data_IF_838660737258
#
_entry.id   IF_838660737258
#
_cell.length_a   1.000
_cell.length_b   1.000
_cell.length_c   1.000
_cell.angle_alpha   90.00
_cell.angle_beta   90.00
_cell.angle_gamma   90.00
#
_symmetry.space_group_name_H-M   'P 1'
#
loop_
_entity.id
_entity.type
_entity.pdbx_description
1 polymer ?
#
# COMPACT_ATOMS: atom_id res chain seq x y z
N UNK A 1 26.17 -53.72 -1.81
CA UNK A 1 24.87 -53.14 -1.69
C UNK A 1 23.98 -52.68 -0.71
N UNK A 2 24.37 -51.06 -0.60
CA UNK A 2 23.84 -50.46 1.04
C UNK A 2 22.61 -49.94 0.54
N UNK A 3 21.36 -50.04 1.34
CA UNK A 3 20.05 -49.77 0.60
C UNK A 3 19.83 -48.24 1.58
N UNK A 4 19.75 -47.01 1.08
CA UNK A 4 19.46 -45.69 1.92
C UNK A 4 17.87 -46.01 2.56
N UNK A 5 17.55 -45.20 3.48
CA UNK A 5 16.12 -45.46 4.45
C UNK A 5 15.50 -44.12 3.55
N UNK A 6 14.26 -44.73 2.81
CA UNK A 6 13.46 -43.58 2.92
C UNK A 6 13.08 -42.58 4.21
N UNK A 7 13.23 -40.75 4.00
CA UNK A 7 12.98 -40.15 5.02
C UNK A 7 11.10 -39.74 5.03
N UNK A 8 10.26 -39.74 5.55
CA UNK A 8 9.20 -39.58 5.95
C UNK A 8 8.77 -38.24 5.35
N UNK A 9 7.78 -37.93 5.09
CA UNK A 9 7.33 -36.03 4.56
C UNK A 9 6.55 -35.85 5.92
N UNK A 10 7.04 -35.08 6.40
CA UNK A 10 6.36 -34.75 7.63
C UNK A 10 4.95 -33.47 6.89
N UNK A 11 3.94 -33.72 7.67
CA UNK A 11 2.57 -33.02 7.12
C UNK A 11 2.56 -31.87 7.86
N UNK A 12 2.40 -30.57 6.48
CA UNK A 12 2.26 -29.47 6.91
C UNK A 12 1.00 -29.23 7.41
N UNK A 13 0.24 -28.78 8.64
CA UNK A 13 -0.94 -28.56 9.04
C UNK A 13 -0.86 -26.79 8.32
N UNK A 14 -1.74 -26.34 8.14
CA UNK A 14 -1.95 -25.34 7.19
C UNK A 14 -3.39 -24.64 8.46
N UNK A 15 -3.03 -24.00 9.39
CA UNK A 15 -3.96 -22.93 9.92
C UNK A 15 -4.58 -22.20 8.71
N UNK A 16 -5.86 -22.31 8.94
CA UNK A 16 -6.82 -21.30 7.96
C UNK A 16 -7.31 -20.42 9.36
N UNK A 17 -6.67 -19.17 9.46
CA UNK A 17 -6.95 -17.90 9.59
C UNK A 17 -8.37 -17.23 9.07
N UNK A 18 -9.15 -17.37 9.88
CA UNK A 18 -10.52 -16.59 9.65
C UNK A 18 -10.77 -15.68 9.64
N UNK A 19 -10.36 -14.98 8.28
CA UNK A 19 -10.77 -13.76 7.94
C UNK A 19 -12.24 -13.56 8.17
N UNK A 20 -12.81 -12.79 9.25
CA UNK A 20 -14.11 -12.99 9.26
C UNK A 20 -14.49 -11.40 9.97
N UNK A 21 -14.13 -10.49 9.32
CA UNK A 21 -14.55 -8.76 9.71
C UNK A 21 -14.28 -8.13 8.58
N UNK A 22 -14.09 -8.05 7.19
CA UNK A 22 -13.70 -6.86 6.73
C UNK A 22 -15.18 -6.73 5.40
N UNK A 23 -16.40 -7.39 5.48
CA UNK A 23 -17.65 -7.69 5.04
C UNK A 23 -18.61 -6.31 5.10
N UNK A 24 -18.31 -6.23 6.38
CA UNK A 24 -19.32 -4.97 6.67
C UNK A 24 -19.36 -3.64 6.23
N UNK A 25 -18.05 -3.17 5.90
CA UNK A 25 -18.01 -1.97 5.73
C UNK A 25 -18.53 -1.48 4.23
N UNK A 26 -18.77 -2.46 3.45
CA UNK A 26 -19.02 -2.58 1.88
C UNK A 26 -20.56 -2.47 1.85
N UNK A 27 -21.28 -3.65 2.40
CA UNK A 27 -22.49 -4.04 2.43
C UNK A 27 -23.20 -3.02 2.78
N UNK A 28 -22.50 -2.05 4.17
CA UNK A 28 -23.37 -0.96 4.65
C UNK A 28 -23.28 0.15 3.79
N UNK A 29 -22.10 0.14 2.94
CA UNK A 29 -21.94 1.58 1.76
C UNK A 29 -22.84 1.21 1.06
N UNK A 30 -23.11 0.06 0.49
CA UNK A 30 -24.52 -0.48 -1.02
C UNK A 30 -25.83 -0.09 -0.33
N UNK A 31 -25.89 -0.27 1.05
CA UNK A 31 -27.22 -0.20 1.75
C UNK A 31 -27.72 1.73 1.52
N UNK A 32 -26.83 2.04 1.98
CA UNK A 32 -27.10 4.05 2.34
C UNK A 32 -27.31 4.21 1.07
N UNK A 33 -26.40 3.94 0.16
CA UNK A 33 -26.52 4.31 -1.78
C UNK A 33 -27.92 4.27 -2.55
N UNK A 34 -28.09 2.53 -2.13
CA UNK A 34 -29.47 2.57 -2.66
C UNK A 34 -30.64 3.16 -1.60
N UNK A 35 -30.59 3.29 -0.74
CA UNK A 35 -31.77 4.30 -0.09
C UNK A 35 -32.24 5.96 -1.04
N UNK A 36 -30.93 6.33 -1.01
CA UNK A 36 -30.49 7.72 -1.55
C UNK A 36 -30.76 7.76 -2.92
N UNK A 37 -30.86 6.66 -4.31
CA UNK A 37 -31.54 6.40 -5.11
C UNK A 37 -33.01 6.17 -5.21
N UNK A 38 -33.22 5.38 -4.17
CA UNK A 38 -35.11 5.02 -4.37
C UNK A 38 -35.70 6.56 -4.23
N UNK A 39 -34.93 7.15 -2.74
CA UNK A 39 -35.33 8.89 -2.39
C UNK A 39 -35.73 9.95 -3.39
N UNK A 40 -34.63 9.87 -4.31
CA UNK A 40 -34.41 10.89 -5.92
C UNK A 40 -35.27 10.26 -6.94
N UNK A 41 -35.87 8.89 -6.98
CA UNK A 41 -36.72 8.26 -8.17
C UNK A 41 -38.25 8.41 -7.45
N UNK A 42 -38.59 8.32 -5.90
CA UNK A 42 -39.99 9.19 -5.85
C UNK A 42 -40.08 10.25 -5.77
N UNK A 43 -39.16 11.35 -5.25
CA UNK A 43 -38.63 12.88 -5.78
C UNK A 43 -39.40 13.06 -6.94
N UNK A 44 -38.86 12.05 -8.05
CA UNK A 44 -38.82 12.24 -9.42
C UNK A 44 -40.02 12.48 -10.03
N UNK A 45 -40.95 11.39 -9.54
CA UNK A 45 -42.29 11.12 -9.88
C UNK A 45 -43.09 12.43 -9.11
N UNK A 46 -43.41 12.71 -7.80
CA UNK A 46 -44.18 13.95 -7.25
C UNK A 46 -43.76 15.38 -8.93
N UNK A 47 -42.52 15.36 -9.31
CA UNK A 47 -42.26 16.58 -9.77
C UNK A 47 -43.03 16.32 -11.13
N UNK A 48 -42.61 15.42 -12.12
CA UNK A 48 -43.66 14.85 -13.26
C UNK A 48 -45.64 15.18 -13.03
N UNK A 49 -45.85 14.49 -12.06
CA UNK A 49 -47.15 14.89 -12.03
C UNK A 49 -47.70 16.16 -11.91
N UNK A 50 -47.36 17.43 -11.18
CA UNK A 50 -47.40 18.64 -11.55
C UNK A 50 -46.93 19.50 -12.36
N UNK A 51 -45.52 19.22 -13.47
CA UNK A 51 -45.50 19.97 -14.47
C UNK A 51 -46.25 20.30 -15.92
N UNK A 52 -47.44 19.26 -15.76
CA UNK A 52 -48.47 18.53 -16.50
C UNK A 52 -49.81 19.56 -16.44
N UNK A 53 -49.78 20.15 -15.38
CA UNK A 53 -50.98 21.22 -15.26
C UNK A 53 -50.66 22.29 -15.22
N UNK A 54 -48.99 22.60 -15.31
CA UNK A 54 -48.33 24.27 -15.57
C UNK A 54 -48.32 24.41 -17.01
N UNK A 55 -47.79 23.41 -17.52
CA UNK A 55 -47.75 23.08 -19.09
C UNK A 55 -49.28 23.54 -19.85
N UNK A 56 -50.16 22.86 -18.91
CA UNK A 56 -51.71 23.18 -20.11
C UNK A 56 -51.90 23.96 -19.92
N UNK A 57 -51.68 25.43 -18.56
CA UNK A 57 -52.00 26.25 -19.03
C UNK A 57 -51.25 27.86 -19.54
N UNK A 58 -50.17 27.43 -20.14
CA UNK A 58 -49.18 28.49 -20.67
C UNK A 58 -49.68 28.21 -22.16
N UNK A 59 -50.82 27.73 -22.77
CA UNK A 59 -50.85 27.92 -24.45
C UNK A 59 -51.90 28.60 -24.44
N UNK A 60 -53.09 29.71 -23.56
CA UNK A 60 -53.57 30.25 -23.84
C UNK A 60 -53.14 31.92 -23.42
N UNK A 61 -52.92 32.44 -24.45
CA UNK A 61 -52.70 34.52 -24.07
C UNK A 61 -52.88 34.65 -22.72
N UNK A 62 -52.47 35.48 -21.42
CA UNK A 62 -51.96 36.15 -20.71
C UNK A 62 -50.67 35.90 -19.60
N UNK A 63 -49.38 35.61 -19.73
CA UNK A 63 -48.89 35.68 -19.07
C UNK A 63 -48.76 36.34 -17.87
N UNK A 64 -49.56 37.89 -17.86
CA UNK A 64 -48.63 38.91 -16.94
C UNK A 64 -49.83 39.37 -15.74
N UNK A 65 -50.83 38.22 -15.45
CA UNK A 65 -51.62 38.32 -14.30
C UNK A 65 -51.29 37.18 -13.27
N UNK A 66 -50.53 36.10 -13.66
CA UNK A 66 -50.26 34.73 -12.89
C UNK A 66 -49.21 34.98 -11.46
N UNK A 67 -48.25 35.90 -11.25
CA UNK A 67 -47.16 35.81 -10.37
C UNK A 67 -47.71 37.23 -9.69
N UNK A 68 -48.55 37.35 -8.76
CA UNK A 68 -49.17 38.44 -7.63
C UNK A 68 -49.28 38.04 -6.63
N UNK A 69 -49.14 36.60 -6.33
CA UNK A 69 -49.63 35.34 -5.03
C UNK A 69 -48.11 35.75 -3.93
N UNK A 70 -48.56 35.99 -2.78
CA UNK A 70 -47.35 35.80 -1.82
C UNK A 70 -46.81 34.68 -2.11
N UNK A 71 -45.38 34.30 -1.99
CA UNK A 71 -44.37 33.23 -2.00
C UNK A 71 -45.41 31.73 -1.42
N UNK A 72 -45.93 31.08 -1.55
CA UNK A 72 -46.52 30.11 -1.28
C UNK A 72 -45.28 29.29 0.67
N UNK A 73 -45.88 29.40 1.14
CA UNK A 73 -45.30 29.34 3.23
C UNK A 73 -44.41 27.87 2.97
N UNK A 74 -44.54 26.96 2.24
CA UNK A 74 -43.88 25.93 1.66
C UNK A 74 -42.73 25.75 1.47
N UNK A 75 -41.78 27.33 1.05
CA UNK A 75 -40.40 27.62 0.11
C UNK A 75 -39.54 27.47 1.03
N UNK A 76 -39.82 28.22 2.52
CA UNK A 76 -39.38 27.99 3.69
C UNK A 76 -38.83 27.28 4.29
N UNK A 77 -39.48 26.12 4.68
CA UNK A 77 -38.95 24.87 5.12
C UNK A 77 -38.34 23.99 4.46
N UNK A 78 -38.60 23.86 3.27
CA UNK A 78 -36.96 23.30 2.35
C UNK A 78 -35.93 24.08 2.12
N UNK A 79 -36.16 25.31 2.36
CA UNK A 79 -33.93 25.84 2.30
C UNK A 79 -33.23 25.22 3.29
N UNK A 80 -34.15 25.03 4.67
CA UNK A 80 -32.98 24.97 6.08
C UNK A 80 -32.38 23.31 6.25
N UNK A 81 -33.43 22.55 5.00
CA UNK A 81 -33.10 20.69 5.00
C UNK A 81 -31.94 21.07 3.79
N UNK A 82 -32.11 21.52 2.55
CA UNK A 82 -30.83 21.93 1.68
C UNK A 82 -29.87 22.45 2.40
N UNK A 83 -29.34 23.27 3.09
CA UNK A 83 -28.35 23.96 3.87
C UNK A 83 -27.48 22.86 4.93
N UNK A 84 -28.73 22.21 5.84
CA UNK A 84 -28.26 20.98 6.67
C UNK A 84 -27.36 19.75 5.54
N UNK A 85 -28.38 19.50 4.48
CA UNK A 85 -28.02 18.02 4.11
C UNK A 85 -26.63 18.55 3.13
N UNK A 86 -25.96 19.67 2.70
CA UNK A 86 -24.76 19.81 2.03
C UNK A 86 -23.45 20.12 3.23
N UNK A 87 -23.53 20.29 4.26
CA UNK A 87 -22.62 20.55 5.12
C UNK A 87 -22.13 19.34 5.81
N UNK A 88 -23.27 18.32 6.07
CA UNK A 88 -22.66 17.03 5.86
C UNK A 88 -21.79 16.01 5.33
N UNK A 89 -22.53 16.30 3.78
CA UNK A 89 -21.66 15.90 3.06
C UNK A 89 -20.19 17.17 2.85
N UNK A 90 -20.41 17.59 2.94
CA UNK A 90 -18.71 18.38 2.78
C UNK A 90 -17.90 18.13 4.20
N UNK A 91 -18.27 17.91 4.85
CA UNK A 91 -17.51 17.59 6.20
C UNK A 91 -17.37 16.15 6.38
N UNK A 92 -18.15 15.42 5.46
CA UNK A 92 -17.69 14.06 5.44
C UNK A 92 -16.26 13.89 4.11
N UNK A 93 -16.73 14.65 3.32
CA UNK A 93 -15.42 14.98 2.08
C UNK A 93 -14.44 15.32 2.49
N UNK A 94 -14.43 16.22 3.81
CA UNK A 94 -13.50 16.52 4.26
C UNK A 94 -12.39 15.76 4.70
N UNK A 95 -12.97 14.95 5.61
CA UNK A 95 -12.51 13.72 6.58
C UNK A 95 -12.30 12.86 5.76
N UNK A 96 -12.54 12.34 4.85
CA UNK A 96 -12.38 11.22 3.67
C UNK A 96 -10.87 11.89 3.69
N UNK A 97 -10.68 13.22 2.89
CA UNK A 97 -9.58 13.47 2.22
C UNK A 97 -8.10 13.82 3.19
N UNK A 98 -8.55 13.58 4.23
CA UNK A 98 -7.61 13.97 5.65
C UNK A 98 -6.81 12.69 5.66
N UNK A 99 -7.93 12.14 6.05
CA UNK A 99 -7.51 9.90 5.99
C UNK A 99 -7.05 9.54 4.84
N UNK A 100 -7.13 9.74 3.92
CA UNK A 100 -6.79 9.26 2.64
C UNK A 100 -4.83 10.07 2.29
N UNK A 101 -5.18 11.63 2.64
CA UNK A 101 -3.46 12.05 2.91
C UNK A 101 -2.43 11.15 3.72
N UNK A 102 -2.83 10.61 4.59
CA UNK A 102 -2.49 10.15 6.03
C UNK A 102 -1.90 8.59 5.45
N UNK A 103 -2.96 8.15 4.46
CA UNK A 103 -2.59 6.52 4.12
C UNK A 103 -1.70 7.22 3.04
N UNK A 104 -1.57 7.96 2.27
CA UNK A 104 -0.67 8.26 1.26
C UNK A 104 0.73 8.39 1.49
N UNK A 105 0.56 9.27 3.16
CA UNK A 105 2.08 9.65 3.67
C UNK A 105 2.89 8.17 4.23
N UNK A 106 2.10 7.47 4.91
CA UNK A 106 2.38 5.91 5.37
C UNK A 106 3.06 5.02 4.49
N UNK A 107 2.93 4.98 3.29
CA UNK A 107 3.61 3.97 1.80
C UNK A 107 4.80 4.47 1.76
N UNK A 108 5.12 6.17 2.20
CA UNK A 108 6.53 6.59 1.97
C UNK A 108 7.56 5.64 3.09
N UNK A 109 7.15 5.35 4.08
CA UNK A 109 8.31 5.43 4.77
C UNK A 109 8.76 3.76 4.82
N UNK A 110 8.03 3.13 3.82
CA UNK A 110 8.33 1.58 3.73
C UNK A 110 8.97 1.33 2.44
N UNK A 111 9.98 2.05 2.29
CA UNK A 111 10.96 2.13 1.44
C UNK A 111 12.39 2.23 1.20
N UNK A 112 12.41 1.90 2.86
CA UNK A 112 14.06 1.43 2.99
C UNK A 112 14.37 0.16 2.70
N UNK A 113 14.62 -0.06 1.41
CA UNK A 113 15.43 -1.04 1.21
C UNK A 113 16.28 -1.70 2.17
N UNK A 114 16.41 -2.05 2.97
CA UNK A 114 17.68 -2.60 4.19
C UNK A 114 18.51 -3.70 3.05
N UNK A 115 19.49 -2.89 3.26
CA UNK A 115 20.75 -3.94 2.70
C UNK A 115 21.82 -4.55 3.40
N UNK A 116 22.36 -5.14 2.59
CA UNK A 116 23.78 -5.93 3.64
C UNK A 116 25.06 -5.06 3.57
N UNK A 117 24.71 -4.08 2.86
CA UNK A 117 26.39 -3.46 2.32
C UNK A 117 26.87 -4.07 1.84
N UNK A 118 26.87 -4.98 0.71
CA UNK A 118 27.87 -6.00 -0.12
C UNK A 118 26.94 -5.42 -1.64
N UNK A 119 28.18 -5.55 -2.51
CA UNK A 119 27.34 -5.41 -3.88
C UNK A 119 28.47 -6.69 -4.53
N UNK A 120 28.22 -6.92 -5.95
CA UNK A 120 28.42 -8.16 -6.13
C UNK A 120 28.47 -8.00 -7.85
N UNK A 121 29.89 -8.61 -8.09
CA UNK A 121 30.27 -8.61 -9.34
C UNK A 121 29.93 -9.91 -10.34
N UNK A 122 29.33 -10.56 -11.64
CA UNK A 122 29.47 -11.41 -12.30
C UNK A 122 30.90 -11.42 -12.57
N UNK A 123 31.43 -12.89 -12.82
CA UNK A 123 32.96 -13.06 -13.03
C UNK A 123 32.45 -14.95 -13.13
N UNK A 124 32.98 -14.77 -14.87
CA UNK A 124 32.91 -16.21 -15.65
C UNK A 124 31.47 -17.15 -15.06
N UNK A 125 30.16 -16.38 -14.58
CA UNK A 125 29.10 -17.29 -14.43
C UNK A 125 29.06 -17.53 -12.71
N UNK A 126 30.47 -17.00 -12.10
CA UNK A 126 30.08 -16.88 -10.18
C UNK A 126 30.01 -15.62 -9.82
N UNK A 127 29.42 -15.33 -8.58
CA UNK A 127 29.13 -14.19 -8.08
C UNK A 127 30.05 -13.79 -7.05
N UNK A 128 31.37 -12.53 -7.33
CA UNK A 128 32.34 -12.29 -6.95
C UNK A 128 31.56 -11.01 -5.90
N UNK A 129 32.26 -11.10 -4.75
CA UNK A 129 31.93 -9.40 -3.87
C UNK A 129 32.97 -8.70 -4.45
N UNK A 130 32.29 -7.94 -4.88
CA UNK A 130 33.05 -6.58 -5.43
C UNK A 130 33.39 -5.56 -4.66
N UNK A 131 32.75 -4.85 -3.48
CA UNK A 131 32.64 -4.01 -2.73
C UNK A 131 31.88 -4.11 -1.52
N UNK A 132 32.65 -3.93 -0.19
CA UNK A 132 32.15 -4.31 1.09
C UNK A 132 32.49 -2.41 1.23
N UNK A 133 30.59 -2.44 1.92
CA UNK A 133 30.63 -0.79 2.16
C UNK A 133 29.72 -0.58 3.80
N UNK A 134 29.40 -1.82 4.45
CA UNK A 134 29.03 -1.86 5.52
C UNK A 134 29.58 -2.09 6.57
N UNK A 135 29.77 -2.22 7.95
CA UNK A 135 30.39 -2.63 9.11
C UNK A 135 29.87 -3.97 9.64
N UNK A 136 28.57 -4.37 9.02
CA UNK A 136 28.14 -5.14 9.29
C UNK A 136 28.90 -6.56 8.64
N UNK A 137 29.04 -6.37 7.04
CA UNK A 137 29.38 -7.05 6.43
C UNK A 137 31.29 -7.54 6.75
N UNK A 138 32.06 -6.59 7.43
CA UNK A 138 33.37 -6.46 7.77
C UNK A 138 33.54 -7.23 8.96
N UNK A 139 32.17 -7.05 9.95
CA UNK A 139 32.04 -8.18 10.74
C UNK A 139 31.95 -9.69 10.88
N UNK A 140 31.17 -9.51 9.62
CA UNK A 140 30.91 -10.94 9.05
C UNK A 140 31.91 -11.76 8.02
N UNK A 141 32.79 -10.91 8.46
CA UNK A 141 34.38 -11.50 7.73
C UNK A 141 34.37 -12.23 6.40
N UNK A 142 32.89 -10.84 5.35
CA UNK A 142 33.17 -11.15 4.13
C UNK A 142 34.12 -9.64 4.22
N UNK A 143 35.08 -10.73 2.51
CA UNK A 143 36.19 -9.52 2.05
C UNK A 143 35.76 -9.57 0.56
N UNK A 144 36.58 -8.63 0.08
CA UNK A 144 36.41 -8.62 -1.32
C UNK A 144 37.24 -9.34 -2.37
N UNK A 145 36.62 -9.88 -3.33
CA UNK A 145 36.95 -11.08 -4.18
C UNK A 145 36.49 -11.96 -3.69
N UNK A 146 36.07 -12.38 -2.73
CA UNK A 146 35.09 -13.59 -2.17
C UNK A 146 33.89 -13.97 -2.85
N UNK A 147 33.90 -15.18 -3.48
CA UNK A 147 32.92 -16.00 -4.18
C UNK A 147 31.72 -16.52 -3.71
N UNK A 148 30.42 -15.76 -3.96
CA UNK A 148 29.38 -16.28 -3.08
C UNK A 148 28.31 -17.93 -3.87
N UNK A 149 28.36 -18.65 -3.29
CA UNK A 149 27.84 -19.71 -3.99
C UNK A 149 26.37 -19.90 -2.89
N UNK A 150 25.99 -19.11 -1.89
CA UNK A 150 24.17 -19.76 -1.40
C UNK A 150 24.03 -18.67 -0.60
N UNK A 151 22.96 -18.42 -0.92
CA UNK A 151 22.33 -17.30 0.05
C UNK A 151 21.04 -18.08 1.04
N UNK A 152 21.43 -17.78 2.06
CA UNK A 152 20.49 -18.80 3.66
C UNK A 152 19.62 -20.03 2.68
N UNK A 153 21.00 -21.16 2.33
CA UNK A 153 21.12 -22.08 1.51
C UNK A 153 20.10 -22.04 0.34
N UNK A 154 19.93 -21.08 -0.35
CA UNK A 154 19.46 -21.11 -1.78
C UNK A 154 20.69 -20.53 -2.59
N UNK A 155 20.56 -21.66 -3.95
CA UNK A 155 21.45 -21.52 -4.92
C UNK A 155 20.78 -20.32 -5.76
N UNK A 156 22.31 -19.48 -5.72
CA UNK A 156 21.85 -18.06 -6.62
C UNK A 156 22.26 -18.19 -8.50
N UNK A 157 21.49 -18.57 -9.13
CA UNK A 157 21.63 -18.32 -10.53
C UNK A 157 21.70 -17.22 -11.05
N UNK A 158 21.07 -15.69 -10.57
CA UNK A 158 20.48 -14.51 -11.39
C UNK A 158 20.93 -13.84 -10.55
N UNK A 159 21.30 -12.74 -11.13
CA UNK A 159 21.42 -11.27 -10.19
C UNK A 159 20.57 -11.07 -9.60
N UNK A 160 18.94 -11.16 -9.99
CA UNK A 160 18.15 -10.79 -9.85
C UNK A 160 17.24 -11.28 -8.32
N UNK A 161 18.13 -12.56 -8.41
CA UNK A 161 17.64 -13.91 -6.95
C UNK A 161 18.87 -13.01 -5.96
N UNK A 162 19.97 -12.74 -5.86
CA UNK A 162 20.80 -11.68 -4.83
C UNK A 162 19.85 -10.73 -4.34
N UNK A 163 19.65 -9.76 -5.61
CA UNK A 163 18.97 -8.81 -5.01
C UNK A 163 17.71 -9.11 -3.92
N UNK A 164 17.05 -10.14 -4.23
CA UNK A 164 15.95 -10.30 -3.83
C UNK A 164 16.02 -10.91 -2.39
N UNK A 165 17.26 -11.87 -2.43
CA UNK A 165 17.71 -12.68 -0.88
C UNK A 165 18.48 -12.15 0.03
N UNK A 166 18.71 -10.85 -0.49
CA UNK A 166 19.89 -10.24 0.68
C UNK A 166 18.80 -9.23 1.19
N UNK A 167 17.43 -8.94 0.57
CA UNK A 167 16.39 -8.10 1.15
C UNK A 167 15.63 -9.09 1.78
N UNK A 168 15.38 -7.94 3.09
CA UNK A 168 14.38 -8.94 4.09
C UNK A 168 14.03 -7.09 4.78
N UNK A 169 13.11 -7.99 6.39
CA UNK A 169 13.33 -7.21 7.55
C UNK A 169 14.65 -6.05 7.77
N UNK A 170 14.34 -5.01 8.33
CA UNK A 170 15.50 -4.18 8.57
C UNK A 170 15.87 -4.99 10.29
N UNK A 171 17.29 -5.10 10.55
CA UNK A 171 17.38 -5.91 11.65
C UNK A 171 17.98 -7.58 11.01
N UNK A 172 17.46 -8.22 10.37
CA UNK A 172 17.47 -9.00 10.29
C UNK A 172 18.25 -9.72 10.27
N UNK A 173 18.82 -11.21 10.51
CA UNK A 173 20.54 -11.64 9.76
C UNK A 173 20.19 -12.61 8.24
N UNK A 174 21.15 -12.44 7.33
CA UNK A 174 21.20 -12.86 5.98
C UNK A 174 22.44 -13.68 6.59
N UNK A 175 22.37 -15.55 6.11
CA UNK A 175 23.56 -15.96 5.79
C UNK A 175 24.09 -16.38 4.60
N UNK A 176 25.37 -16.01 4.38
CA UNK A 176 26.00 -15.91 3.11
C UNK A 176 26.55 -17.32 3.03
N UNK A 177 26.68 -18.07 2.01
CA UNK A 177 27.95 -19.26 2.07
C UNK A 177 28.95 -18.75 0.87
N UNK A 178 30.37 -18.64 1.33
CA UNK A 178 30.62 -17.74 0.63
C UNK A 178 32.48 -18.97 0.38
N UNK A 179 32.85 -18.80 -0.55
CA UNK A 179 34.57 -19.22 -0.73
C UNK A 179 35.29 -18.21 -0.67
N UNK A 180 36.65 -18.26 -0.09
CA UNK A 180 37.71 -17.46 -0.21
C UNK A 180 38.64 -17.37 -1.37
N UNK A 181 38.43 -16.42 -2.00
CA UNK A 181 39.36 -16.53 -3.05
C UNK A 181 41.13 -16.84 -3.33
N UNK A 182 41.38 -16.41 -1.91
CA UNK A 182 42.99 -16.84 -1.47
C UNK A 182 43.22 -18.22 -1.13
N UNK A 183 42.20 -18.87 -0.20
CA UNK A 183 42.90 -20.06 0.43
C UNK A 183 41.52 -21.26 -0.53
N UNK A 184 40.72 -20.65 -0.58
CA UNK A 184 39.65 -21.61 -1.35
C UNK A 184 38.98 -22.21 -0.17
N UNK A 185 38.46 -21.26 1.07
CA UNK A 185 38.15 -22.30 2.03
C UNK A 185 36.46 -21.71 2.22
N UNK A 186 35.59 -22.45 2.32
CA UNK A 186 34.50 -22.50 2.13
C UNK A 186 33.70 -22.05 3.55
N UNK A 187 32.85 -21.15 3.73
CA UNK A 187 32.72 -20.49 5.29
C UNK A 187 31.25 -19.95 4.83
N UNK A 188 31.00 -19.74 6.26
CA UNK A 188 29.81 -19.35 6.14
C UNK A 188 29.59 -17.55 7.02
N UNK A 189 29.04 -16.54 6.09
CA UNK A 189 29.23 -14.93 6.67
C UNK A 189 27.84 -15.21 7.19
N UNK A 190 27.51 -14.25 8.49
CA UNK A 190 26.24 -13.94 8.72
C UNK A 190 26.38 -12.28 8.88
N UNK A 191 25.26 -11.67 8.53
CA UNK A 191 25.20 -10.13 8.19
C UNK A 191 23.88 -9.79 8.32
N UNK A 192 23.89 -8.42 8.90
CA UNK A 192 23.03 -8.02 9.57
C UNK A 192 22.42 -6.83 8.14
N UNK A 193 20.81 -7.00 8.06
CA UNK A 193 20.86 -5.96 7.29
C UNK A 193 20.21 -4.63 7.98
N UNK A 194 20.90 -4.01 7.66
CA UNK A 194 21.22 -2.34 7.93
C UNK A 194 19.91 -1.48 7.20
N UNK A 195 18.88 -0.73 8.11
CA UNK A 195 18.18 0.05 7.53
C UNK A 195 19.37 1.05 6.74
N UNK A 196 19.37 1.12 5.43
CA UNK A 196 19.63 2.38 4.61
C UNK A 196 18.74 3.91 5.22
N UNK A 197 20.22 4.51 6.26
CA UNK A 197 19.84 5.93 6.70
C UNK A 197 19.43 6.75 4.64
N UNK A 198 18.32 7.39 5.08
CA UNK A 198 17.64 8.45 4.04
C UNK A 198 18.86 9.57 3.91
N UNK A 199 19.52 10.16 2.76
CA UNK A 199 20.60 10.84 2.88
C UNK A 199 19.92 12.56 3.63
N UNK A 200 18.75 12.73 3.55
CA UNK A 200 17.98 13.75 4.20
C UNK A 200 18.81 14.04 5.42
N UNK A 201 19.18 12.84 6.29
CA UNK A 201 19.09 12.73 7.97
C UNK A 201 20.89 13.17 7.80
N UNK A 202 21.59 12.98 6.87
CA UNK A 202 23.22 13.20 6.75
C UNK A 202 23.19 14.64 6.69
N UNK A 203 22.49 15.29 6.13
CA UNK A 203 22.62 16.87 6.13
C UNK A 203 22.87 17.99 7.34
N UNK A 204 22.25 17.42 8.42
CA UNK A 204 22.01 18.45 9.81
C UNK A 204 23.06 17.98 10.84
N UNK A 205 24.41 17.20 10.33
CA UNK A 205 25.61 16.78 11.05
C UNK A 205 26.63 17.35 10.57
N UNK A 206 27.00 17.93 9.23
CA UNK A 206 27.86 18.81 8.60
C UNK A 206 27.65 20.13 9.07
N UNK A 207 26.98 20.67 9.74
CA UNK A 207 26.82 22.71 9.68
C UNK A 207 27.49 22.58 11.13
N UNK A 208 28.22 21.95 11.87
CA UNK A 208 28.54 22.18 13.02
C UNK A 208 30.60 21.69 13.46
N UNK A 209 31.39 21.71 12.14
CA UNK A 209 32.53 21.59 12.01
C UNK A 209 32.96 22.87 11.26
#
# INVERSE_FOLDING_TARGET
>A
MTARPRRARAGRRVHSVRLGTAVTVIDLVKGVLMLAVGMMESMKSKFDGRSREVIMAAKGNDMSSVYRGPLPSWIHEHRFLLFFGASAVIGMMMSFTKQCLIRRRLRRLDYIRPGCGVKFQSTRGTWMVSQVSSEGALKGGVAEGDLLLDVDGMDVRNRRMISKYLRGAPWSKVRLRLKRSTTGEIYDALLDRVPKQDPKDSKSEKKNQ
#
